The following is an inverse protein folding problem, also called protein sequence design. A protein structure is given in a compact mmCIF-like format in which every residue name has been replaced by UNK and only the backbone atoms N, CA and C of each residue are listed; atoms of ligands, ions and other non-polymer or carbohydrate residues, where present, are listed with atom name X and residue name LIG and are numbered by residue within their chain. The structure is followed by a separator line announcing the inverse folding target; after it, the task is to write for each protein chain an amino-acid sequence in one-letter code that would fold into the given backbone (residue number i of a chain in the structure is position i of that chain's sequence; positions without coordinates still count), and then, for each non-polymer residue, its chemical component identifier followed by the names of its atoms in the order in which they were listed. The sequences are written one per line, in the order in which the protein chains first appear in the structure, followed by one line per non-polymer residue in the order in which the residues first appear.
data_IF_718606893687
#
_entry.id   IF_718606893687
#
_cell.length_a   1.000
_cell.length_b   1.000
_cell.length_c   1.000
_cell.angle_alpha   90.00
_cell.angle_beta   90.00
_cell.angle_gamma   90.00
#
_symmetry.space_group_name_H-M   'P 1'
#
loop_
_entity.id
_entity.type
_entity.pdbx_description
1 polymer ?
#
# COMPACT_ATOMS: atom_id res chain seq x y z
N UNK A 1 12.57 -13.24 -3.85
CA UNK A 1 13.63 -12.78 -3.96
C UNK A 1 14.78 -12.88 -3.86
N UNK A 2 15.81 -12.91 -4.56
CA UNK A 2 16.91 -13.50 -4.63
C UNK A 2 17.80 -12.74 -3.19
N UNK A 3 19.34 -13.01 -3.08
CA UNK A 3 20.03 -12.45 -1.76
C UNK A 3 20.79 -10.79 -1.89
N UNK A 4 20.52 -10.99 -3.53
CA UNK A 4 21.22 -9.27 -3.95
C UNK A 4 20.23 -8.45 -4.05
N UNK A 5 19.22 -8.65 -4.68
CA UNK A 5 17.74 -7.91 -4.58
C UNK A 5 17.49 -7.44 -3.40
N UNK A 6 17.74 -8.38 -2.23
CA UNK A 6 17.46 -8.18 -0.95
C UNK A 6 18.45 -7.19 -0.20
N UNK A 7 19.43 -7.15 -0.64
CA UNK A 7 20.75 -6.21 -0.28
C UNK A 7 20.51 -5.00 -1.12
N UNK A 8 19.75 -4.58 -2.11
CA UNK A 8 19.44 -3.27 -2.74
C UNK A 8 18.40 -3.02 -1.70
N UNK A 9 17.22 -3.69 -1.63
CA UNK A 9 16.07 -3.36 -0.52
C UNK A 9 16.75 -2.57 0.50
N UNK A 10 17.60 -3.49 1.35
CA UNK A 10 17.80 -3.37 2.48
C UNK A 10 18.77 -2.05 2.50
N UNK A 11 19.45 -1.32 1.43
CA UNK A 11 20.42 -0.02 1.25
C UNK A 11 19.06 1.07 1.02
N UNK A 12 18.09 0.83 0.10
CA UNK A 12 16.85 1.99 -0.18
C UNK A 12 16.57 2.15 1.36
N UNK A 13 15.91 1.24 1.85
CA UNK A 13 15.38 1.11 3.28
C UNK A 13 16.22 2.08 4.51
N UNK A 14 17.72 1.80 4.42
CA UNK A 14 18.65 2.42 5.39
C UNK A 14 18.66 3.97 4.48
N UNK A 15 18.55 4.34 3.26
CA UNK A 15 18.07 5.75 3.01
C UNK A 15 17.17 6.42 3.12
N UNK A 16 15.67 5.65 3.20
CA UNK A 16 14.68 5.88 3.87
C UNK A 16 14.38 6.14 5.37
N UNK A 17 15.12 5.48 6.45
CA UNK A 17 15.11 5.21 7.53
C UNK A 17 16.23 6.93 7.83
N UNK A 18 16.85 7.22 7.23
CA UNK A 18 17.63 8.73 7.37
C UNK A 18 16.72 9.42 7.03
N UNK A 19 15.74 9.54 5.78
CA UNK A 19 14.76 10.53 5.87
C UNK A 19 13.43 10.88 6.66
N UNK A 20 13.80 9.39 7.41
CA UNK A 20 11.82 9.62 8.38
C UNK A 20 11.08 8.69 7.70
N UNK A 21 11.09 8.32 6.36
CA UNK A 21 9.97 7.92 5.44
C UNK A 21 9.89 6.11 5.75
N UNK A 22 8.68 5.86 6.79
CA UNK A 22 8.46 4.47 6.55
C UNK A 22 8.23 3.91 5.13
N UNK A 23 8.21 2.32 5.13
CA UNK A 23 8.04 1.53 4.01
C UNK A 23 6.36 0.87 4.54
N UNK A 24 6.22 0.68 3.18
CA UNK A 24 5.30 -0.52 3.00
C UNK A 24 5.96 -1.58 1.75
N UNK A 25 5.83 -2.91 2.48
CA UNK A 25 6.46 -3.88 1.93
C UNK A 25 5.66 -4.73 1.27
N UNK A 26 5.31 -4.79 0.26
CA UNK A 26 3.77 -5.74 -0.44
C UNK A 26 4.55 -6.62 -0.92
N UNK A 27 3.99 -7.89 -0.02
CA UNK A 27 4.75 -9.11 -0.61
C UNK A 27 4.04 -10.00 -1.16
N UNK A 28 4.04 -10.59 -2.35
CA UNK A 28 3.14 -11.57 -3.04
C UNK A 28 3.08 -12.81 -2.16
N UNK A 29 1.98 -13.35 -2.00
CA UNK A 29 1.76 -14.68 -1.04
C UNK A 29 2.20 -15.97 -1.88
N UNK A 30 3.51 -16.10 -2.74
CA UNK A 30 3.92 -17.44 -2.89
C UNK A 30 5.09 -18.15 -2.26
N UNK A 31 4.91 -19.40 -2.34
CA UNK A 31 5.55 -20.58 -1.28
C UNK A 31 7.15 -20.59 -1.89
N UNK A 32 7.60 -19.65 -2.90
CA UNK A 32 9.37 -20.06 -3.15
C UNK A 32 9.90 -18.66 -2.33
N UNK A 33 9.98 -17.70 -1.51
CA UNK A 33 10.33 -16.44 -0.54
C UNK A 33 11.94 -17.36 0.26
N UNK A 34 12.74 -16.82 -0.07
CA UNK A 34 14.23 -17.33 0.95
C UNK A 34 13.84 -16.61 2.22
N UNK A 35 14.45 -17.65 3.19
CA UNK A 35 14.10 -16.87 4.69
C UNK A 35 14.95 -15.94 4.93
N UNK A 36 15.60 -15.60 4.22
CA UNK A 36 16.65 -14.18 5.11
C UNK A 36 15.60 -13.05 4.13
N UNK A 37 14.78 -13.15 3.45
CA UNK A 37 13.82 -12.23 2.86
C UNK A 37 12.91 -12.17 4.22
N UNK A 38 12.36 -13.33 4.58
CA UNK A 38 11.16 -13.39 5.36
C UNK A 38 11.77 -12.68 6.63
N UNK A 39 13.09 -12.72 7.12
CA UNK A 39 13.50 -12.41 8.08
C UNK A 39 13.24 -10.90 8.23
N UNK A 40 14.26 -10.19 7.25
CA UNK A 40 14.44 -8.83 6.66
C UNK A 40 12.51 -8.29 6.54
N UNK A 41 11.68 -9.05 5.80
CA UNK A 41 10.73 -8.12 6.33
C UNK A 41 9.96 -8.46 7.57
N UNK A 42 9.84 -9.23 8.67
CA UNK A 42 9.77 -9.02 10.00
C UNK A 42 10.57 -8.61 10.63
N UNK A 43 11.26 -7.80 10.67
CA UNK A 43 12.47 -6.91 11.29
C UNK A 43 12.18 -5.85 10.85
N UNK A 44 11.61 -5.26 9.41
CA UNK A 44 10.83 -4.21 9.06
C UNK A 44 9.78 -3.88 10.01
N UNK A 45 8.85 -4.39 10.04
CA UNK A 45 7.91 -4.72 10.40
C UNK A 45 8.24 -4.23 11.91
N UNK A 46 8.64 -5.08 12.68
CA UNK A 46 8.94 -4.22 14.12
C UNK A 46 9.29 -3.05 13.92
N UNK A 47 10.53 -2.84 13.36
CA UNK A 47 10.78 -1.49 13.24
C UNK A 47 9.69 -0.05 13.16
N UNK A 48 8.40 -0.60 12.60
CA UNK A 48 7.17 0.35 12.42
C UNK A 48 6.88 0.23 10.63
N UNK A 49 7.74 -0.49 9.98
CA UNK A 49 6.98 -0.79 8.52
C UNK A 49 5.86 -0.87 8.63
N UNK A 50 4.81 -0.98 7.52
CA UNK A 50 3.91 -1.84 7.10
C UNK A 50 4.31 -3.46 5.94
N UNK A 51 3.73 -4.37 6.57
CA UNK A 51 3.73 -5.59 5.60
C UNK A 51 2.06 -5.76 4.52
N UNK A 52 2.24 -5.46 3.69
CA UNK A 52 0.90 -5.41 2.90
C UNK A 52 0.70 -6.67 1.57
N UNK A 53 -0.54 -7.44 1.97
CA UNK A 53 -0.41 -8.59 1.00
C UNK A 53 -0.66 -7.73 -0.19
N UNK A 54 0.60 -8.64 -1.38
CA UNK A 54 0.12 -8.18 -2.72
C UNK A 54 -0.42 -8.65 -3.31
N UNK A 55 -1.79 -8.94 -3.92
CA UNK A 55 -2.94 -9.70 -4.77
C UNK A 55 -3.18 -10.90 -3.56
N UNK A 56 -3.41 -11.81 -4.97
CA UNK A 56 -3.56 -13.06 -4.48
C UNK A 56 -2.08 -14.24 -4.79
N UNK A 57 -2.49 -15.49 -4.22
CA UNK A 57 -1.21 -16.23 -4.59
C UNK A 57 -1.61 -17.40 -5.69
N UNK A 58 -2.87 -17.14 -6.00
CA UNK A 58 -3.18 -17.86 -7.85
C UNK A 58 -4.28 -17.16 -8.07
N UNK A 59 -4.34 -16.55 -9.29
CA UNK A 59 -5.31 -16.08 -9.97
C UNK A 59 -5.07 -14.54 -9.91
N UNK A 60 -5.81 -13.89 -11.25
CA UNK A 60 -5.68 -12.54 -11.13
C UNK A 60 -6.85 -12.30 -9.90
N UNK A 61 -6.27 -10.84 -9.24
CA UNK A 61 -6.86 -10.12 -8.14
C UNK A 61 -8.26 -9.48 -9.34
N UNK A 62 -8.61 -9.65 -10.33
CA UNK A 62 -8.91 -8.90 -11.50
C UNK A 62 -10.05 -9.33 -12.14
N UNK A 63 -10.74 -8.31 -13.16
CA UNK A 63 -11.28 -9.00 -14.62
C UNK A 63 -10.11 -7.83 -15.40
N UNK A 64 -9.79 -9.24 -16.37
CA UNK A 64 -8.75 -8.59 -17.47
C UNK A 64 -9.25 -7.40 -18.07
N UNK A 65 -8.70 -6.18 -18.25
CA UNK A 65 -9.49 -4.67 -18.79
C UNK A 65 -9.23 -5.02 -20.44
N UNK A 66 -9.90 -6.36 -21.08
CA UNK A 66 -9.97 -6.34 -21.95
C UNK A 66 -11.34 -5.29 -22.35
N UNK A 67 -10.63 -4.14 -23.69
CA UNK A 67 -11.47 -3.57 -24.19
C UNK A 67 -12.36 -4.65 -24.95
N UNK A 68 -13.61 -4.06 -25.09
CA UNK A 68 -14.96 -4.40 -26.26
C UNK A 68 -15.78 -5.56 -25.13
N UNK A 69 -16.53 -5.69 -23.85
CA UNK A 69 -17.86 -6.25 -23.56
C UNK A 69 -18.19 -5.75 -22.41
N UNK A 70 -19.62 -5.53 -22.96
CA UNK A 70 -20.65 -4.83 -21.93
C UNK A 70 -20.63 -5.57 -20.90
N UNK A 71 -20.20 -5.13 -19.28
CA UNK A 71 -20.54 -5.46 -18.10
C UNK A 71 -19.73 -7.17 -17.70
N UNK A 72 -18.28 -6.91 -17.38
CA UNK A 72 -17.55 -7.87 -16.98
C UNK A 72 -17.91 -8.73 -15.49
N UNK A 73 -17.70 -9.84 -15.98
CA UNK A 73 -18.01 -10.56 -14.08
C UNK A 73 -16.97 -10.25 -12.86
N UNK A 74 -17.70 -9.58 -12.36
CA UNK A 74 -16.56 -9.54 -11.04
C UNK A 74 -16.34 -10.64 -10.02
N UNK A 75 -15.24 -10.92 -9.84
CA UNK A 75 -14.41 -12.14 -8.78
C UNK A 75 -15.98 -11.85 -7.67
N UNK A 76 -16.48 -13.12 -7.68
CA UNK A 76 -17.47 -12.92 -6.49
C UNK A 76 -16.93 -13.11 -5.06
N UNK A 77 -17.59 -12.56 -3.89
CA UNK A 77 -17.01 -12.62 -2.41
C UNK A 77 -16.58 -13.77 -1.97
N UNK A 78 -17.05 -15.11 -2.33
CA UNK A 78 -16.84 -16.16 -2.21
C UNK A 78 -15.56 -16.71 -2.49
N UNK A 79 -15.61 -16.64 -4.03
CA UNK A 79 -14.00 -17.00 -4.71
C UNK A 79 -12.77 -16.15 -4.01
N UNK A 80 -13.03 -14.77 -4.08
CA UNK A 80 -12.25 -14.17 -3.36
C UNK A 80 -11.81 -14.26 -1.94
N UNK A 81 -12.85 -14.80 -0.98
CA UNK A 81 -12.75 -15.49 0.07
C UNK A 81 -11.84 -16.67 0.26
N UNK A 82 -12.30 -17.33 -1.03
CA UNK A 82 -10.77 -18.69 -1.03
C UNK A 82 -9.45 -18.23 -1.16
N UNK A 83 -9.25 -17.76 -1.98
CA UNK A 83 -8.32 -17.06 -2.79
C UNK A 83 -7.56 -16.00 -1.23
N UNK A 84 -7.91 -15.39 -0.70
CA UNK A 84 -7.70 -14.68 0.76
C UNK A 84 -6.98 -15.84 1.76
N UNK A 85 -7.97 -16.49 1.56
CA UNK A 85 -7.66 -17.47 2.85
C UNK A 85 -6.58 -18.46 2.42
N UNK A 86 -6.19 -18.99 1.75
CA UNK A 86 -5.27 -19.37 0.60
C UNK A 86 -4.00 -18.89 0.95
N UNK A 87 -4.10 -16.94 0.62
CA UNK A 87 -2.96 -16.06 0.49
C UNK A 87 -2.82 -15.68 1.90
N UNK A 88 -3.41 -15.63 3.08
CA UNK A 88 -3.35 -15.64 4.37
C UNK A 88 -2.52 -16.90 4.73
N UNK A 89 -3.29 -17.77 4.88
CA UNK A 89 -2.62 -19.23 5.17
C UNK A 89 -1.07 -19.02 5.07
N UNK A 90 -0.55 -18.28 3.27
CA UNK A 90 0.44 -18.75 3.38
C UNK A 90 1.58 -17.85 4.06
N UNK A 91 0.88 -16.74 3.99
CA UNK A 91 1.79 -15.50 5.32
C UNK A 91 1.90 -15.94 6.51
N UNK A 92 0.77 -16.51 6.93
CA UNK A 92 1.03 -16.65 8.27
C UNK A 92 1.81 -17.95 8.36
N UNK A 93 2.03 -19.14 7.64
CA UNK A 93 2.98 -20.32 7.44
C UNK A 93 4.78 -19.29 7.36
N UNK A 94 4.89 -18.23 7.31
CA UNK A 94 5.78 -17.59 7.28
C UNK A 94 6.25 -16.39 8.19
N UNK A 95 5.05 -16.71 9.08
CA UNK A 95 4.47 -15.77 10.40
C UNK A 95 5.01 -14.67 10.22
N UNK A 96 4.29 -14.07 8.80
CA UNK A 96 3.51 -12.85 8.43
C UNK A 96 2.14 -12.34 8.67
N UNK A 97 2.01 -11.56 9.45
CA UNK A 97 -0.09 -11.04 9.50
C UNK A 97 0.65 -9.84 9.30
N UNK A 98 -1.04 -9.36 8.72
CA UNK A 98 -1.77 -8.26 8.02
C UNK A 98 -2.94 -7.90 7.74
N UNK A 99 -3.21 -6.76 7.91
CA UNK A 99 -4.53 -6.62 7.29
C UNK A 99 -4.38 -5.86 6.60
N UNK A 100 -3.41 -4.98 5.88
CA UNK A 100 -3.42 -4.44 4.56
C UNK A 100 -3.14 -5.28 3.17
N UNK A 101 -3.91 -4.74 2.11
CA UNK A 101 -4.22 -5.24 0.97
C UNK A 101 -3.95 -4.22 0.20
N UNK A 102 -3.45 -4.79 -1.05
CA UNK A 102 -3.00 -4.06 -2.07
C UNK A 102 -2.11 -4.43 -3.88
N UNK A 103 -2.82 -3.67 -4.38
CA UNK A 103 -2.26 -4.19 -5.97
C UNK A 103 -2.17 -2.56 -6.78
N UNK A 104 -1.18 -2.42 -6.59
CA UNK A 104 -0.58 -1.00 -7.42
C UNK A 104 -1.24 -0.40 -9.01
N UNK A 105 -1.13 -1.59 -9.98
CA UNK A 105 -1.83 -0.89 -11.32
C UNK A 105 -3.37 -1.62 -11.40
N UNK A 106 -3.95 -1.90 -10.62
CA UNK A 106 -4.93 -2.26 -10.60
C UNK A 106 -6.48 -2.05 -10.09
N UNK A 107 -7.67 -2.03 -10.16
CA UNK A 107 -8.96 -1.87 -9.45
C UNK A 107 -9.35 -3.00 -9.19
N UNK A 108 -9.54 -2.81 -7.33
CA UNK A 108 -9.86 -4.27 -7.43
C UNK A 108 -11.48 -4.44 -7.46
N UNK A 109 -12.25 -5.70 -7.34
CA UNK A 109 -13.75 -6.07 -7.59
C UNK A 109 -14.25 -5.83 -6.15
N UNK A 110 -15.15 -5.51 -6.27
CA UNK A 110 -16.54 -5.25 -5.22
C UNK A 110 -15.91 -6.83 -3.94
N UNK A 111 -16.31 -7.72 -4.82
CA UNK A 111 -16.37 -9.00 -4.18
C UNK A 111 -14.80 -9.49 -3.43
N UNK A 112 -13.50 -8.67 -3.92
CA UNK A 112 -13.00 -8.74 -3.37
C UNK A 112 -12.80 -7.80 -2.16
N UNK A 113 -13.27 -6.41 -2.09
CA UNK A 113 -13.46 -5.79 -1.43
C UNK A 113 -14.49 -5.87 -0.29
N UNK A 114 -15.38 -6.84 -0.53
CA UNK A 114 -16.22 -7.64 0.00
C UNK A 114 -15.41 -9.06 1.66
N UNK A 115 -14.65 -9.45 1.00
CA UNK A 115 -14.16 -10.76 1.40
C UNK A 115 -13.05 -10.06 2.23
N UNK A 116 -12.49 -9.04 1.55
CA UNK A 116 -11.51 -8.06 2.15
C UNK A 116 -11.90 -7.61 3.84
N UNK A 117 -13.00 -6.88 4.35
CA UNK A 117 -13.82 -6.99 5.40
C UNK A 117 -13.90 -7.89 6.13
N UNK A 118 -14.63 -9.27 5.32
CA UNK A 118 -14.88 -10.37 6.26
C UNK A 118 -13.71 -10.86 6.42
N UNK A 119 -12.79 -10.90 6.47
CA UNK A 119 -11.50 -11.37 6.70
C UNK A 119 -10.64 -10.50 7.86
N UNK A 120 -11.07 -9.70 7.84
CA UNK A 120 -10.93 -8.56 9.02
C UNK A 120 -9.94 -7.70 8.35
N UNK A 121 -9.16 -7.41 6.93
CA UNK A 121 -8.62 -6.39 6.45
C UNK A 121 -9.33 -5.02 6.79
N UNK A 122 -8.53 -4.27 6.79
CA UNK A 122 -8.42 -2.37 7.58
C UNK A 122 -8.32 -1.75 5.80
N UNK A 123 -7.42 -1.94 5.71
CA UNK A 123 -6.88 -1.33 4.38
C UNK A 123 -6.88 -2.02 2.63
N UNK A 124 -7.56 -1.62 1.83
CA UNK A 124 -7.32 -2.35 0.53
C UNK A 124 -6.88 -0.50 -0.19
N UNK A 125 -5.76 -1.06 -1.25
CA UNK A 125 -4.78 -0.06 -1.93
C UNK A 125 -5.08 -0.75 -3.17
N UNK A 126 -5.91 0.14 -4.35
CA UNK A 126 -5.72 -0.35 -5.82
C UNK A 126 -5.33 0.93 -6.59
N UNK A 127 -4.97 0.90 -8.40
CA UNK A 127 -4.69 1.85 -8.97
C UNK A 127 -6.16 3.48 -8.56
N UNK A 128 -7.05 3.35 -8.20
CA UNK A 128 -7.76 4.24 -7.94
C UNK A 128 -7.17 5.16 -6.45
N UNK A 129 -7.31 4.52 -5.29
CA UNK A 129 -6.29 4.82 -4.25
C UNK A 129 -6.45 4.36 -3.30
N UNK A 130 -6.34 4.66 -1.97
CA UNK A 130 -6.40 3.79 -0.84
C UNK A 130 -7.84 3.77 -0.08
N UNK A 131 -8.52 2.73 0.43
CA UNK A 131 -9.75 2.32 0.76
C UNK A 131 -9.35 2.11 2.01
N UNK A 132 -10.39 2.99 2.96
CA UNK A 132 -10.34 2.08 4.58
C UNK A 132 -11.83 1.13 4.96
N UNK A 133 -11.45 0.40 5.12
CA UNK A 133 -12.16 -0.98 4.74
C UNK A 133 -13.17 -0.88 6.16
N UNK A 134 -13.07 0.09 7.05
CA UNK A 134 -13.55 0.10 8.75
C UNK A 134 -14.94 1.10 8.39
N UNK A 135 -14.34 2.00 7.77
CA UNK A 135 -15.26 3.61 7.53
C UNK A 135 -15.60 3.70 6.54
N UNK A 136 -15.46 2.86 4.97
CA UNK A 136 -15.33 2.92 3.92
C UNK A 136 -15.02 4.74 3.10
N UNK A 137 -13.96 5.16 3.93
CA UNK A 137 -13.57 6.21 3.47
C UNK A 137 -12.48 5.88 2.04
N UNK A 138 -12.69 6.87 0.59
CA UNK A 138 -11.55 6.23 0.05
C UNK A 138 -10.55 8.18 -0.60
N UNK A 139 -9.27 7.79 -0.35
CA UNK A 139 -8.64 8.37 -0.58
C UNK A 139 -7.99 8.11 -1.96
N UNK A 140 -8.43 9.27 -3.23
CA UNK A 140 -7.51 9.20 -4.21
C UNK A 140 -6.25 9.63 -4.29
N UNK A 141 -5.44 8.77 -5.01
CA UNK A 141 -4.09 9.09 -5.08
C UNK A 141 -3.84 7.49 -6.07
N UNK A 142 -2.85 8.25 -7.32
CA UNK A 142 -1.77 7.40 -7.86
C UNK A 142 -1.00 7.32 -7.83
N UNK A 143 -0.66 6.01 -8.46
CA UNK A 143 0.91 5.43 -7.88
C UNK A 143 1.59 5.90 -9.24
N UNK A 144 3.12 6.46 -8.35
CA UNK A 144 4.54 6.70 -9.22
C UNK A 144 5.25 5.88 -9.27
N UNK A 145 5.28 5.10 -10.70
CA UNK A 145 6.42 4.22 -10.85
C UNK A 145 7.79 5.23 -11.45
N UNK A 146 8.56 5.13 -10.81
CA UNK A 146 10.14 5.79 -11.43
C UNK A 146 10.86 6.25 -12.76
N UNK A 147 10.56 7.24 -12.80
CA UNK A 147 11.12 7.74 -13.88
C UNK A 147 10.48 9.19 -14.15
N UNK A 148 9.18 9.48 -13.46
CA UNK A 148 8.44 10.51 -13.83
C UNK A 148 8.53 11.52 -12.43
N UNK A 149 8.57 12.85 -13.33
CA UNK A 149 8.66 13.79 -12.05
C UNK A 149 7.41 13.89 -11.09
N UNK A 150 8.03 14.35 -9.61
CA UNK A 150 7.29 14.67 -8.86
C UNK A 150 5.92 15.77 -8.63
N UNK A 151 5.13 16.08 -9.18
CA UNK A 151 4.14 17.06 -9.09
C UNK A 151 2.84 16.57 -8.00
N UNK A 152 3.13 17.34 -7.06
CA UNK A 152 2.48 17.09 -5.88
C UNK A 152 0.88 17.72 -6.46
N UNK A 153 -0.46 16.96 -6.68
CA UNK A 153 -1.30 18.12 -7.00
C UNK A 153 -1.82 19.03 -6.14
N UNK A 154 -2.04 20.45 -6.52
CA UNK A 154 -2.19 21.48 -5.02
C UNK A 154 -2.83 21.49 -4.49
N UNK A 155 -3.37 20.29 -4.13
CA UNK A 155 -4.15 20.16 -3.18
C UNK A 155 -4.38 18.54 -2.35
N UNK A 156 -4.45 18.23 -1.43
CA UNK A 156 -4.26 16.79 -0.43
C UNK A 156 -4.60 15.85 -0.73
N UNK A 157 -4.13 14.91 -1.77
CA UNK A 157 -4.03 14.36 -2.64
C UNK A 157 -3.16 13.31 -2.20
N UNK A 158 -3.14 11.76 -1.75
CA UNK A 158 -2.13 11.07 -1.72
C UNK A 158 -1.28 10.73 -3.10
N UNK A 159 -0.04 11.10 -2.53
CA UNK A 159 1.10 10.69 -3.40
C UNK A 159 1.14 9.30 -3.12
N UNK A 160 1.49 8.21 -4.15
CA UNK A 160 2.16 6.66 -3.56
C UNK A 160 3.35 6.95 -4.57
N UNK A 161 4.54 6.24 -4.18
CA UNK A 161 6.23 6.08 -5.03
C UNK A 161 5.67 4.59 -4.41
N UNK A 162 6.26 3.96 -5.68
CA UNK A 162 6.26 2.11 -5.91
C UNK A 162 7.24 2.00 -6.75
N UNK A 163 7.80 0.78 -6.34
CA UNK A 163 9.48 0.30 -6.89
C UNK A 163 9.36 -1.33 -6.50
N UNK A 164 9.54 -1.98 -7.77
CA UNK A 164 10.14 -3.44 -8.13
C UNK A 164 11.32 -3.74 -7.22
N UNK A 165 11.02 -4.71 -6.19
CA UNK A 165 12.60 -5.04 -5.77
C UNK A 165 13.57 -5.37 -6.69
N UNK A 166 13.07 -5.60 -8.27
CA UNK A 166 14.32 -6.48 -8.99
C UNK A 166 14.85 -4.70 -9.66
N UNK A 167 13.61 -3.62 -9.66
CA UNK A 167 14.27 -2.40 -10.41
C UNK A 167 15.55 -1.65 -9.52
N UNK A 168 15.52 -1.89 -8.32
CA UNK A 168 16.24 -1.52 -7.05
C UNK A 168 17.73 -2.39 -7.75
N UNK A 169 18.11 -3.24 -8.70
CA UNK A 169 19.57 -3.05 -8.79
C UNK A 169 19.97 -1.82 -9.48
N UNK A 170 19.27 -1.28 -10.26
CA UNK A 170 19.70 -0.30 -10.98
C UNK A 170 20.13 0.87 -10.37
N UNK A 171 21.48 1.17 -10.23
CA UNK A 171 22.09 2.99 -9.46
C UNK A 171 20.66 3.70 -9.77
N UNK A 172 20.66 3.93 -11.36
CA UNK A 172 19.25 5.34 -11.67
C UNK A 172 18.22 4.80 -11.34
N UNK A 173 17.63 3.66 -10.93
CA UNK A 173 16.33 3.47 -10.28
C UNK A 173 16.09 3.66 -8.63
N UNK A 174 17.18 3.54 -7.99
CA UNK A 174 17.64 3.91 -6.25
C UNK A 174 17.46 5.50 -6.68
N UNK A 175 18.75 5.71 -7.22
CA UNK A 175 18.64 7.62 -7.27
C UNK A 175 17.26 7.91 -7.71
N UNK A 176 16.47 7.49 -9.17
CA UNK A 176 14.83 8.37 -9.13
C UNK A 176 14.00 8.16 -7.65
N UNK A 177 14.05 7.03 -7.25
CA UNK A 177 13.29 6.86 -6.45
C UNK A 177 13.56 7.82 -5.49
N UNK A 178 14.70 7.87 -4.56
CA UNK A 178 14.70 9.16 -3.40
C UNK A 178 14.69 10.35 -3.95
N UNK A 179 15.03 10.42 -4.92
CA UNK A 179 14.91 11.95 -6.13
C UNK A 179 13.28 12.27 -5.37
N UNK A 180 12.59 11.10 -6.40
CA UNK A 180 10.54 11.53 -6.18
C UNK A 180 10.58 12.00 -4.32
N UNK A 181 10.94 11.31 -3.49
CA UNK A 181 10.35 10.80 -2.25
C UNK A 181 10.97 12.35 -1.82
N UNK A 182 12.50 12.65 -2.05
CA UNK A 182 12.86 14.04 -1.82
C UNK A 182 12.19 15.40 -2.43
N UNK A 183 11.18 15.49 -3.21
CA UNK A 183 11.03 15.96 -3.91
C UNK A 183 9.72 16.04 -3.32
N UNK A 184 9.09 15.03 -3.40
CA UNK A 184 7.68 14.66 -2.23
C UNK A 184 7.89 15.83 -0.66
N UNK A 185 8.62 15.13 -0.08
CA UNK A 185 8.76 16.11 1.23
C UNK A 185 8.92 17.46 0.98
N UNK A 186 9.85 18.40 -0.06
CA UNK A 186 10.27 19.11 0.18
C UNK A 186 8.86 20.09 -0.30
N UNK A 187 8.00 19.52 -1.22
CA UNK A 187 6.50 19.92 -1.08
C UNK A 187 5.52 19.97 -0.42
N UNK A 188 5.94 19.41 0.84
CA UNK A 188 4.78 19.06 2.00
C UNK A 188 4.58 17.88 2.44
N UNK A 189 4.99 16.69 1.73
CA UNK A 189 4.30 15.82 2.29
C UNK A 189 4.31 15.38 3.03
N UNK A 190 3.43 14.41 3.67
CA UNK A 190 3.56 13.61 5.11
C UNK A 190 3.97 12.12 4.88
N UNK A 191 5.19 11.40 5.23
CA UNK A 191 5.31 10.12 5.15
C UNK A 191 4.19 9.50 5.99
N UNK A 192 4.12 8.17 5.61
CA UNK A 192 3.28 7.10 5.71
C UNK A 192 2.78 5.92 5.25
N UNK A 193 2.61 4.97 6.16
CA UNK A 193 2.33 3.48 5.67
C UNK A 193 1.31 3.25 5.65
N UNK A 194 0.53 2.30 4.45
CA UNK A 194 -0.91 2.11 4.25
C UNK A 194 -1.69 1.63 5.31
N UNK A 195 -0.80 1.18 6.34
CA UNK A 195 -1.40 1.01 7.79
C UNK A 195 -1.71 2.32 8.72
N UNK A 196 -0.90 3.25 8.45
CA UNK A 196 -1.04 4.21 8.89
C UNK A 196 -2.10 5.72 8.27
N UNK A 197 -2.26 5.33 6.77
CA UNK A 197 -3.56 6.02 5.95
C UNK A 197 -4.58 5.90 7.34
N UNK A 198 -4.91 6.66 8.40
CA UNK A 198 -5.77 6.59 8.91
C UNK A 198 -6.21 8.00 8.66
N UNK A 199 -7.35 8.98 8.69
CA UNK A 199 -8.12 9.74 8.79
C UNK A 199 -7.37 10.98 9.90
N UNK A 200 -6.94 11.71 9.55
CA UNK A 200 -6.68 13.17 10.88
C UNK A 200 -8.19 13.23 11.37
N UNK A 201 -8.75 13.06 12.19
CA UNK A 201 -9.81 13.82 12.66
C UNK A 201 -9.84 15.34 12.32
N UNK A 202 -11.04 15.70 11.30
CA UNK A 202 -11.01 17.28 11.73
C UNK A 202 -11.26 17.67 12.58
N UNK A 203 -9.91 18.35 12.86
CA UNK A 203 -9.97 19.10 14.47
C UNK A 203 -11.17 19.12 14.78
N UNK A 204 -12.24 19.21 15.43
CA UNK A 204 -13.11 19.44 15.76
C UNK A 204 -12.66 21.34 15.87
N UNK A 205 -12.85 22.38 15.45
CA UNK A 205 -13.18 23.91 15.36
C UNK A 205 -13.79 23.93 16.54
N UNK A 206 -12.48 23.97 17.71
CA UNK A 206 -13.24 23.98 18.75
C UNK A 206 -14.00 25.59 18.74
N UNK A 207 -15.12 25.16 19.10
CA UNK A 207 -16.71 26.38 19.26
C UNK A 207 -15.99 26.41 20.27
N UNK A 208 -14.88 27.56 20.37
CA UNK A 208 -14.69 28.65 21.70
C UNK A 208 -15.82 30.16 21.43
N UNK A 209 -16.62 29.36 22.60
CA UNK A 209 -18.30 30.02 22.55
C UNK A 209 -17.93 31.13 22.71
N UNK A 210 -18.73 32.03 22.29
CA UNK A 210 -19.40 33.10 22.61
C UNK A 210 -21.24 33.18 23.35
N UNK A 211 -21.24 32.98 24.95
CA UNK A 211 -22.08 32.90 25.26
C UNK A 211 -22.47 34.44 25.67
N UNK A 212 -23.87 35.08 24.94
CA UNK A 212 -24.30 35.90 25.68
C UNK A 212 -23.81 37.46 26.25
N UNK A 213 -24.58 37.90 25.91
CA UNK A 213 -25.51 39.67 26.51
C UNK A 213 -27.03 39.76 26.08
N UNK A 214 -27.74 40.20 26.65
CA UNK A 214 -29.05 40.47 26.22
C UNK A 214 -29.46 41.58 26.53
N UNK A 215 -30.19 42.54 25.27
CA UNK A 215 -30.40 43.90 26.26
C UNK A 215 -31.61 44.27 25.34
#
# INVERSE_FOLDING_TARGET
MDGRSLEHCASVAEELDRLRVPLSLLTTPLPATEQSTVDWIRFRRSAGDAVVLNGFARGPVLVPQQRRMRRKPSLPAHEAGLRLIASVASFEARGLVTDCFAVLDATVSLGTMTALRRHGFTVCADASGVHDLKTGAHWRGRVRRLGQRAVIPRRAELVRIAVDAADLASHTCRWALLDAVDDALRDGAIPGTYAAVRVPSPLRASAHGTRFSPR
#
